data_IF_556204460196
#
_entry.id   IF_556204460196
#
_cell.length_a   1.000
_cell.length_b   1.000
_cell.length_c   1.000
_cell.angle_alpha   90.00
_cell.angle_beta   90.00
_cell.angle_gamma   90.00
#
_symmetry.space_group_name_H-M   'P 1'
#
loop_
_entity.id
_entity.type
_entity.pdbx_description
1 polymer ?
#
# COMPACT_ATOMS: atom_id res chain seq x y z
N UNK A 1 -37.94 -20.28 -31.34
CA UNK A 1 -36.53 -20.17 -31.59
C UNK A 1 -35.72 -18.37 -32.21
N UNK A 2 -36.31 -17.50 -31.44
CA UNK A 2 -35.86 -16.21 -30.98
C UNK A 2 -34.73 -16.19 -29.93
N UNK A 3 -35.59 -16.39 -29.33
CA UNK A 3 -34.53 -16.49 -27.29
C UNK A 3 -34.29 -17.67 -27.36
N UNK A 4 -33.66 -19.17 -28.35
CA UNK A 4 -32.96 -19.69 -28.45
C UNK A 4 -31.58 -18.95 -28.79
N UNK A 5 -31.73 -18.50 -30.44
CA UNK A 5 -30.82 -17.69 -30.74
C UNK A 5 -30.03 -16.33 -29.86
N UNK A 6 -30.75 -15.72 -29.03
CA UNK A 6 -30.54 -15.07 -28.37
C UNK A 6 -29.29 -14.98 -27.05
N UNK A 7 -30.21 -16.54 -26.86
CA UNK A 7 -29.22 -17.27 -25.40
C UNK A 7 -27.68 -17.63 -26.33
N UNK A 8 -28.01 -18.11 -26.99
CA UNK A 8 -26.37 -18.51 -28.17
C UNK A 8 -25.15 -18.08 -28.52
N UNK A 9 -25.87 -16.51 -28.67
CA UNK A 9 -25.34 -15.28 -29.15
C UNK A 9 -24.77 -14.62 -27.80
N UNK A 10 -25.47 -14.68 -26.61
CA UNK A 10 -24.97 -14.24 -25.41
C UNK A 10 -23.66 -15.01 -25.27
N UNK A 11 -24.46 -16.01 -25.10
CA UNK A 11 -23.08 -17.26 -24.96
C UNK A 11 -21.82 -17.37 -25.45
N UNK A 12 -21.58 -17.19 -26.54
CA UNK A 12 -20.68 -16.54 -27.49
C UNK A 12 -19.70 -15.14 -27.26
N UNK A 13 -20.64 -14.49 -27.06
CA UNK A 13 -20.56 -13.12 -26.41
C UNK A 13 -19.12 -13.22 -25.31
N UNK A 14 -20.21 -13.94 -24.33
CA UNK A 14 -19.69 -14.28 -22.67
C UNK A 14 -18.17 -15.02 -22.92
N UNK A 15 -18.22 -15.88 -23.73
CA UNK A 15 -17.08 -16.45 -24.05
C UNK A 15 -16.14 -16.00 -24.36
N UNK A 16 -16.31 -15.28 -25.93
CA UNK A 16 -15.41 -14.31 -26.10
C UNK A 16 -14.71 -13.18 -25.27
N UNK A 17 -15.36 -12.58 -24.41
CA UNK A 17 -14.39 -11.52 -23.98
C UNK A 17 -14.13 -12.44 -22.65
N UNK A 18 -13.92 -14.29 -22.49
CA UNK A 18 -13.13 -14.55 -21.46
C UNK A 18 -11.97 -14.87 -22.07
N UNK A 19 -11.68 -14.95 -22.89
CA UNK A 19 -10.33 -15.43 -23.96
C UNK A 19 -9.24 -14.32 -23.78
N UNK A 20 -9.63 -12.97 -24.06
CA UNK A 20 -9.22 -11.75 -24.75
C UNK A 20 -8.42 -10.79 -23.03
N UNK A 21 -9.40 -11.57 -21.99
CA UNK A 21 -8.86 -10.22 -20.82
C UNK A 21 -7.69 -11.59 -19.72
N UNK A 22 -7.50 -13.09 -20.20
CA UNK A 22 -6.29 -13.64 -19.44
C UNK A 22 -5.01 -13.04 -19.91
N UNK A 23 -4.27 -12.67 -19.20
CA UNK A 23 -2.24 -12.35 -19.66
C UNK A 23 -1.69 -13.08 -18.45
N UNK A 24 -0.41 -13.24 -18.51
CA UNK A 24 0.64 -13.44 -17.77
C UNK A 24 1.60 -12.35 -17.25
N UNK A 25 1.77 -12.20 -15.76
CA UNK A 25 2.78 -11.14 -14.90
C UNK A 25 4.24 -11.40 -15.85
N UNK A 26 4.64 -10.48 -15.90
CA UNK A 26 5.88 -10.52 -16.10
C UNK A 26 6.72 -11.67 -15.06
N UNK A 27 8.02 -11.74 -15.40
CA UNK A 27 8.69 -12.61 -14.53
C UNK A 27 8.14 -13.86 -14.02
N UNK A 28 7.07 -14.01 -13.29
CA UNK A 28 6.04 -14.95 -12.54
C UNK A 28 5.75 -15.74 -13.16
N UNK A 29 5.21 -15.26 -14.55
CA UNK A 29 4.36 -15.85 -15.64
C UNK A 29 2.69 -16.20 -15.01
N UNK A 30 2.26 -16.10 -13.76
CA UNK A 30 1.42 -15.87 -12.82
C UNK A 30 0.21 -15.61 -13.82
N UNK A 31 -1.07 -16.36 -14.26
CA UNK A 31 -2.24 -15.80 -14.92
C UNK A 31 -2.86 -14.75 -14.16
N UNK A 32 -3.36 -13.18 -14.63
CA UNK A 32 -4.11 -12.49 -14.05
C UNK A 32 -5.44 -12.38 -15.45
N UNK A 33 -6.50 -11.43 -15.13
CA UNK A 33 -7.28 -11.20 -15.68
C UNK A 33 -7.41 -9.76 -15.97
N UNK A 34 -6.82 -9.19 -17.02
CA UNK A 34 -6.77 -7.73 -17.60
C UNK A 34 -7.42 -7.37 -18.85
N UNK A 35 -9.04 -6.71 -17.95
CA UNK A 35 -9.82 -6.37 -19.21
C UNK A 35 -9.40 -4.77 -19.74
N UNK A 36 -8.54 -3.95 -19.44
CA UNK A 36 -8.35 -3.24 -19.59
C UNK A 36 -6.76 -3.10 -20.29
N UNK A 37 -7.00 -2.38 -21.64
CA UNK A 37 -5.40 -2.36 -22.17
C UNK A 37 -4.49 -1.30 -21.54
N UNK A 38 -3.37 -1.65 -21.57
CA UNK A 38 -2.20 -1.02 -20.51
C UNK A 38 -2.15 0.59 -21.33
N UNK A 39 -2.21 1.01 -22.16
CA UNK A 39 -2.87 2.36 -23.15
C UNK A 39 -3.32 3.38 -21.97
N UNK A 40 -4.90 2.68 -21.60
CA UNK A 40 -5.29 3.25 -20.60
C UNK A 40 -5.16 3.17 -19.36
N UNK A 41 -4.38 2.54 -18.91
CA UNK A 41 -3.72 1.85 -17.49
C UNK A 41 -2.88 3.59 -17.35
N UNK A 42 -1.58 3.61 -18.54
CA UNK A 42 -0.81 4.82 -18.89
C UNK A 42 -1.43 5.96 -18.72
N UNK A 43 -2.29 6.27 -19.26
CA UNK A 43 -3.03 7.51 -19.57
C UNK A 43 -3.43 8.00 -18.22
N UNK A 44 -4.30 7.04 -17.28
CA UNK A 44 -4.76 7.07 -16.01
C UNK A 44 -3.50 7.16 -14.59
N UNK A 45 -2.70 6.65 -15.12
CA UNK A 45 -1.71 6.93 -14.14
C UNK A 45 -0.86 7.99 -14.57
N UNK A 46 -1.06 8.50 -15.58
CA UNK A 46 -0.25 10.25 -15.91
C UNK A 46 -1.10 11.10 -15.06
N UNK A 47 -2.70 10.93 -15.25
CA UNK A 47 -3.85 11.66 -14.44
C UNK A 47 -3.59 11.72 -13.24
N UNK A 48 -3.36 10.68 -12.47
CA UNK A 48 -3.58 10.54 -11.06
C UNK A 48 -1.86 10.79 -10.71
N UNK A 49 -0.93 10.45 -11.48
CA UNK A 49 0.54 11.80 -10.90
C UNK A 49 0.16 13.10 -10.95
N UNK A 50 -0.25 13.65 -12.09
CA UNK A 50 -0.31 15.32 -12.04
C UNK A 50 -1.15 15.89 -11.25
N UNK A 51 -2.30 14.95 -11.08
CA UNK A 51 -3.34 15.54 -9.57
C UNK A 51 -2.09 15.21 -8.03
N UNK A 52 -1.59 14.37 -7.97
CA UNK A 52 -1.01 14.12 -6.84
C UNK A 52 -0.15 15.30 -6.43
N UNK A 53 1.23 15.31 -7.27
CA UNK A 53 1.75 15.90 -7.84
C UNK A 53 1.59 18.11 -8.12
N UNK A 54 0.32 17.97 -8.53
CA UNK A 54 -0.19 19.91 -8.33
C UNK A 54 -0.73 20.07 -6.83
N UNK A 55 -1.31 18.72 -5.75
CA UNK A 55 -1.57 19.16 -4.26
C UNK A 55 -1.00 18.72 -3.26
N UNK A 56 0.13 18.37 -3.71
CA UNK A 56 1.25 18.23 -2.77
C UNK A 56 2.57 18.84 -2.94
N UNK A 57 3.06 19.55 -1.74
CA UNK A 57 4.51 20.20 -2.47
C UNK A 57 5.84 19.29 -2.53
N UNK A 58 6.45 19.55 -3.39
CA UNK A 58 7.47 18.79 -4.07
C UNK A 58 8.57 19.47 -3.15
N UNK A 59 9.53 18.28 -2.43
CA UNK A 59 10.43 18.33 -1.54
C UNK A 59 11.70 19.44 -1.96
N UNK A 60 12.12 20.21 -1.20
CA UNK A 60 13.47 20.78 -1.30
C UNK A 60 14.74 20.34 -0.72
N UNK A 61 14.72 18.83 -0.39
CA UNK A 61 15.84 18.11 0.31
C UNK A 61 16.53 17.80 -1.06
N UNK A 62 17.56 17.99 -1.54
CA UNK A 62 18.30 18.14 -2.74
C UNK A 62 19.34 16.82 -2.32
N UNK A 63 19.12 16.11 -1.51
CA UNK A 63 19.90 14.45 -0.93
C UNK A 63 19.29 14.06 -1.83
N UNK A 64 17.51 13.91 -1.00
CA UNK A 64 16.57 13.15 -1.10
C UNK A 64 16.28 12.56 -2.36
N UNK A 65 16.60 13.87 -3.17
CA UNK A 65 15.81 14.34 -5.02
C UNK A 65 16.74 12.84 -5.26
N UNK A 66 18.62 13.61 -5.02
CA UNK A 66 19.66 12.78 -5.79
C UNK A 66 19.48 11.47 -6.05
N UNK A 67 19.17 11.00 -4.31
CA UNK A 67 19.11 9.55 -3.96
C UNK A 67 17.89 8.75 -4.85
N UNK A 68 16.79 9.12 -4.39
CA UNK A 68 15.68 8.78 -5.31
C UNK A 68 15.53 8.53 -6.57
N UNK A 69 16.31 9.52 -6.97
CA UNK A 69 16.26 9.27 -8.30
C UNK A 69 17.81 8.70 -9.27
N UNK A 70 18.36 8.39 -8.82
CA UNK A 70 20.02 7.98 -8.72
C UNK A 70 19.16 6.19 -8.29
N UNK A 71 18.40 5.88 -7.76
CA UNK A 71 17.92 4.66 -6.95
C UNK A 71 16.86 3.68 -8.17
N UNK A 72 16.06 4.76 -8.61
CA UNK A 72 15.21 5.03 -9.33
C UNK A 72 15.50 4.82 -11.01
N UNK A 73 16.55 5.31 -11.34
CA UNK A 73 16.82 5.26 -12.35
C UNK A 73 17.48 3.62 -12.56
N UNK A 74 18.49 3.24 -11.90
CA UNK A 74 19.15 1.70 -11.61
C UNK A 74 18.11 1.25 -12.01
N UNK A 75 17.22 0.70 -10.82
CA UNK A 75 15.56 0.24 -10.99
C UNK A 75 15.16 -0.20 -12.30
N UNK A 76 14.74 1.22 -13.04
CA UNK A 76 14.07 1.64 -14.59
C UNK A 76 15.19 0.67 -15.15
N UNK A 77 16.40 0.87 -14.90
CA UNK A 77 17.40 -0.02 -16.40
C UNK A 77 17.42 -1.42 -16.21
N UNK A 78 16.94 -1.84 -14.93
CA UNK A 78 16.78 -3.43 -15.17
C UNK A 78 15.19 -4.03 -14.89
N UNK A 79 14.27 -3.32 -15.24
CA UNK A 79 12.99 -3.13 -15.41
C UNK A 79 12.62 -4.05 -16.94
N UNK A 80 13.20 -3.84 -17.54
CA UNK A 80 12.81 -3.96 -19.04
C UNK A 80 11.77 -3.46 -19.84
N UNK A 81 11.27 -2.16 -19.74
CA UNK A 81 9.43 -1.30 -20.03
C UNK A 81 10.02 -0.03 -20.73
N UNK A 82 10.63 -0.25 -22.21
CA UNK A 82 11.02 0.66 -23.01
C UNK A 82 10.01 1.58 -22.82
N UNK A 83 8.68 1.10 -23.15
CA UNK A 83 7.59 2.20 -23.61
C UNK A 83 7.05 2.88 -22.12
N UNK A 84 7.46 2.63 -20.86
CA UNK A 84 7.42 3.97 -19.33
C UNK A 84 8.42 5.06 -20.01
N UNK A 85 7.47 5.93 -19.40
CA UNK A 85 8.59 7.55 -19.52
C UNK A 85 8.59 7.52 -17.84
N UNK A 86 9.88 6.90 -17.13
CA UNK A 86 10.56 6.87 -15.65
C UNK A 86 10.10 8.68 -15.52
N UNK A 87 10.23 8.81 -14.42
CA UNK A 87 9.88 10.05 -13.62
C UNK A 87 9.72 9.91 -12.32
N UNK A 88 10.56 10.22 -11.85
CA UNK A 88 11.02 10.20 -10.39
C UNK A 88 10.88 11.36 -9.56
N UNK A 89 9.87 11.45 -8.34
CA UNK A 89 9.36 12.58 -7.80
C UNK A 89 9.65 12.36 -5.96
N UNK A 90 10.13 13.66 -5.22
CA UNK A 90 9.99 13.00 -4.27
C UNK A 90 9.09 14.39 -3.44
N UNK A 91 8.25 13.98 -2.48
CA UNK A 91 7.20 14.87 -1.68
C UNK A 91 6.99 15.29 -0.71
N UNK A 92 7.51 16.53 -0.26
CA UNK A 92 7.16 16.95 0.81
C UNK A 92 6.30 16.45 1.82
N UNK A 93 6.37 15.59 2.39
CA UNK A 93 5.53 15.09 3.66
C UNK A 93 6.26 13.66 4.77
N UNK A 94 5.57 13.65 5.63
CA UNK A 94 5.80 12.98 6.92
C UNK A 94 5.49 11.58 6.49
N UNK A 95 4.28 11.48 5.98
CA UNK A 95 3.87 10.17 5.53
C UNK A 95 4.69 9.26 5.10
N UNK A 96 4.92 8.16 5.71
CA UNK A 96 6.02 7.14 5.10
C UNK A 96 4.88 6.10 3.53
N UNK A 97 5.58 6.31 3.31
CA UNK A 97 4.51 5.80 1.71
C UNK A 97 5.34 6.24 0.01
N UNK A 98 5.30 5.35 -0.75
CA UNK A 98 5.57 5.62 -1.98
C UNK A 98 4.83 4.94 -2.79
N UNK A 99 4.71 5.18 -4.17
CA UNK A 99 4.00 4.74 -5.05
C UNK A 99 4.33 4.51 -6.78
N UNK A 100 4.51 3.82 -7.23
CA UNK A 100 4.37 3.90 -8.86
C UNK A 100 3.48 3.74 -9.60
N UNK A 101 2.66 4.59 -10.43
CA UNK A 101 1.87 4.12 -11.70
C UNK A 101 2.05 3.48 -12.91
N UNK A 102 1.33 3.16 -13.57
CA UNK A 102 1.64 2.82 -14.71
C UNK A 102 2.34 3.92 -15.94
N UNK A 103 3.10 3.69 -16.96
CA UNK A 103 3.48 4.67 -17.47
C UNK A 103 5.00 4.97 -16.66
N UNK A 104 5.56 4.62 -15.30
CA UNK A 104 6.80 4.84 -14.63
C UNK A 104 6.78 6.14 -14.24
N UNK A 105 5.59 6.18 -13.41
CA UNK A 105 5.60 7.79 -12.60
C UNK A 105 5.43 7.18 -11.10
N UNK A 106 6.65 7.83 -10.65
CA UNK A 106 6.97 7.22 -8.98
C UNK A 106 7.11 8.10 -8.59
N UNK A 107 6.14 8.28 -7.28
CA UNK A 107 6.49 9.22 -6.15
C UNK A 107 7.19 8.81 -4.78
N UNK A 108 7.61 9.12 -4.26
CA UNK A 108 8.60 8.48 -3.00
C UNK A 108 8.05 10.09 -1.83
N UNK A 109 7.71 9.68 -0.44
CA UNK A 109 7.58 10.64 0.43
C UNK A 109 8.54 10.83 1.19
N UNK A 110 8.66 11.82 1.86
CA UNK A 110 10.19 11.92 2.61
C UNK A 110 10.35 10.79 3.87
N UNK A 111 8.83 11.04 4.56
CA UNK A 111 8.75 10.37 5.50
C UNK A 111 9.53 8.94 5.53
N UNK A 112 8.91 7.99 4.10
CA UNK A 112 9.37 6.65 4.13
C UNK A 112 10.66 6.35 4.22
N UNK A 113 11.98 7.47 3.57
CA UNK A 113 13.57 7.55 3.46
C UNK A 113 14.30 7.24 4.40
N UNK A 114 13.90 7.96 5.94
CA UNK A 114 14.63 7.69 6.85
C UNK A 114 14.66 6.38 7.26
N UNK A 115 12.84 5.40 7.47
CA UNK A 115 13.13 4.24 7.17
C UNK A 115 13.79 2.93 6.62
N UNK A 116 14.18 3.30 5.38
CA UNK A 116 15.18 2.69 4.76
C UNK A 116 16.37 2.49 4.86
N UNK A 117 16.74 3.34 5.77
CA UNK A 117 18.24 3.13 6.95
C UNK A 117 19.43 3.12 5.80
N UNK A 118 19.27 2.73 4.60
CA UNK A 118 20.34 2.76 3.38
C UNK A 118 19.67 2.86 2.07
N UNK A 119 20.82 3.27 1.45
CA UNK A 119 20.16 3.22 -0.68
C UNK A 119 19.55 1.73 -0.80
N UNK A 120 20.18 0.49 -0.88
CA UNK A 120 19.50 -0.41 -0.52
C UNK A 120 18.37 -0.34 -0.01
N UNK A 121 18.00 -0.47 1.19
CA UNK A 121 16.73 -0.20 1.38
C UNK A 121 15.79 0.77 0.54
N UNK A 122 15.84 1.94 0.42
CA UNK A 122 15.08 2.71 -0.55
C UNK A 122 15.03 1.90 -1.80
N UNK A 123 15.81 1.08 -2.61
CA UNK A 123 15.66 0.45 -3.74
C UNK A 123 14.69 -0.80 -3.41
N UNK A 124 14.51 -1.66 -2.06
CA UNK A 124 13.74 -2.50 -1.82
C UNK A 124 12.10 -1.97 -1.77
N UNK A 125 12.06 -0.51 -1.42
CA UNK A 125 10.65 0.31 -1.32
C UNK A 125 10.78 0.59 -3.14
N UNK A 126 11.37 0.90 -3.56
CA UNK A 126 11.81 1.62 -5.36
C UNK A 126 10.79 0.35 -6.04
N UNK A 127 11.85 -0.93 -5.97
CA UNK A 127 11.63 -1.96 -6.89
C UNK A 127 10.24 -2.84 -6.64
N UNK A 128 9.73 -2.88 -5.53
CA UNK A 128 8.41 -3.10 -5.03
C UNK A 128 7.56 -2.41 -5.65
N UNK A 129 7.18 -0.95 -5.30
CA UNK A 129 6.43 0.08 -6.67
C UNK A 129 6.42 -0.61 -7.85
N UNK A 130 7.69 -0.26 -8.15
CA UNK A 130 8.37 -0.99 -9.59
C UNK A 130 7.41 -2.09 -10.39
N UNK A 131 7.17 -3.06 -9.42
CA UNK A 131 7.01 -4.76 -10.08
C UNK A 131 5.47 -4.27 -9.29
N UNK A 132 4.66 -3.67 -8.80
CA UNK A 132 3.20 -3.53 -8.92
C UNK A 132 3.21 -2.64 -10.10
N UNK A 133 3.47 -1.96 -11.18
CA UNK A 133 3.34 -1.17 -12.09
C UNK A 133 3.61 -2.39 -13.87
N UNK A 134 4.76 -3.08 -13.39
CA UNK A 134 5.28 -4.06 -14.36
C UNK A 134 4.38 -5.22 -14.09
N UNK A 135 3.90 -5.75 -13.73
CA UNK A 135 2.81 -6.91 -12.85
C UNK A 135 1.34 -6.32 -13.01
N UNK A 136 1.14 -5.18 -13.58
CA UNK A 136 -0.27 -4.53 -13.63
C UNK A 136 -1.10 -4.67 -12.66
N UNK A 137 -0.61 -4.59 -11.28
CA UNK A 137 -1.69 -5.06 -10.35
C UNK A 137 -2.34 -4.13 -10.10
N UNK A 138 -2.27 -3.16 -9.96
CA UNK A 138 -3.50 -1.32 -10.44
C UNK A 138 -4.72 -2.17 -11.68
N UNK A 139 -4.18 -2.58 -12.78
CA UNK A 139 -5.07 -2.53 -13.88
C UNK A 139 -5.71 -4.19 -13.62
N UNK A 140 -5.22 -5.19 -12.81
CA UNK A 140 -5.89 -6.41 -12.75
C UNK A 140 -7.02 -5.70 -11.83
N UNK A 141 -6.70 -5.32 -10.67
CA UNK A 141 -7.84 -4.47 -9.26
C UNK A 141 -8.47 -3.95 -10.41
N UNK A 142 -8.39 -3.17 -11.20
CA UNK A 142 -9.51 -2.52 -12.25
C UNK A 142 -10.72 -3.20 -12.16
N UNK A 143 -9.65 -4.35 -13.27
CA UNK A 143 -10.53 -5.28 -14.33
C UNK A 143 -11.38 -6.56 -13.35
N UNK A 144 -11.09 -6.41 -12.00
CA UNK A 144 -11.74 -7.24 -11.09
C UNK A 144 -12.97 -6.38 -10.76
N UNK A 145 -12.86 -5.67 -10.26
CA UNK A 145 -13.73 -4.62 -9.78
C UNK A 145 -14.87 -4.70 -11.48
N UNK A 146 -14.25 -3.89 -12.60
CA UNK A 146 -15.42 -3.44 -13.45
C UNK A 146 -16.17 -5.62 -13.59
N UNK A 147 -15.17 -6.36 -13.39
CA UNK A 147 -16.15 -7.58 -13.77
C UNK A 147 -17.17 -7.82 -12.93
N UNK A 148 -16.84 -7.41 -11.41
CA UNK A 148 -17.46 -7.78 -10.61
C UNK A 148 -18.99 -6.37 -10.14
N UNK A 149 -18.72 -5.46 -10.82
CA UNK A 149 -19.93 -4.77 -11.17
C UNK A 149 -20.86 -4.57 -12.37
N UNK A 150 -20.09 -5.60 -13.11
CA UNK A 150 -20.79 -6.05 -14.36
C UNK A 150 -21.50 -7.01 -14.22
N UNK A 151 -21.50 -7.63 -13.32
CA UNK A 151 -22.40 -8.94 -12.86
C UNK A 151 -23.55 -7.84 -11.80
N UNK A 152 -22.84 -7.54 -11.15
CA UNK A 152 -23.86 -6.42 -10.17
C UNK A 152 -24.94 -6.17 -11.37
N UNK A 153 -25.01 -5.33 -12.38
CA UNK A 153 -25.43 -4.73 -13.24
C UNK A 153 -26.61 -5.71 -13.91
N UNK A 154 -26.02 -7.04 -14.50
CA UNK A 154 -26.58 -7.91 -15.09
C UNK A 154 -27.57 -8.56 -13.77
N UNK A 155 -27.37 -8.75 -12.76
CA UNK A 155 -28.40 -9.43 -11.84
C UNK A 155 -29.34 -8.51 -11.74
N UNK A 156 -29.08 -6.79 -11.48
CA UNK A 156 -30.51 -5.73 -11.16
C UNK A 156 -31.18 -5.59 -12.81
N UNK A 157 -30.24 -5.69 -14.46
CA UNK A 157 -31.32 -6.39 -15.23
C UNK A 157 -32.52 -7.38 -15.01
N UNK A 158 -31.66 -8.44 -14.68
CA UNK A 158 -32.76 -9.53 -14.72
C UNK A 158 -33.87 -9.47 -13.28
N UNK A 159 -33.31 -8.89 -12.29
CA UNK A 159 -34.24 -8.58 -11.34
C UNK A 159 -35.45 -7.10 -11.70
N UNK A 160 -34.94 -7.01 -12.87
CA UNK A 160 -35.69 -5.61 -13.03
C UNK A 160 -36.03 -4.09 -12.48
N UNK A 161 -34.41 -4.37 -11.78
CA UNK A 161 -33.82 -3.19 -10.69
C UNK A 161 -33.46 -1.82 -11.21
N UNK A 162 -34.39 -1.11 -12.72
CA UNK A 162 -33.96 -0.24 -13.59
C UNK A 162 -33.39 1.38 -13.09
N UNK A 163 -33.73 1.78 -11.63
CA UNK A 163 -33.36 2.64 -11.16
C UNK A 163 -32.37 2.80 -10.38
N UNK A 164 -31.92 0.60 -9.99
CA UNK A 164 -30.52 0.58 -9.24
C UNK A 164 -29.49 1.26 -10.17
N UNK A 165 -29.67 0.25 -11.48
CA UNK A 165 -28.54 0.46 -12.66
C UNK A 165 -28.48 1.95 -13.11
N UNK A 166 -29.32 2.88 -13.38
CA UNK A 166 -28.87 4.39 -13.67
C UNK A 166 -28.47 4.75 -12.24
N UNK A 167 -28.53 4.68 -10.96
CA UNK A 167 -27.67 4.95 -10.36
C UNK A 167 -26.37 4.32 -10.68
N UNK A 168 -26.04 3.04 -10.79
CA UNK A 168 -24.84 2.81 -10.64
C UNK A 168 -24.31 3.01 -11.88
N UNK A 169 -24.45 3.42 -12.85
CA UNK A 169 -24.12 3.60 -14.16
C UNK A 169 -23.57 5.82 -13.26
N UNK A 170 -24.44 6.44 -13.12
CA UNK A 170 -23.92 7.44 -12.95
C UNK A 170 -23.00 7.98 -11.66
N UNK A 171 -23.19 6.87 -11.13
CA UNK A 171 -22.07 6.74 -9.82
C UNK A 171 -20.56 6.52 -10.12
N UNK A 172 -20.53 5.31 -11.40
CA UNK A 172 -19.45 5.03 -11.98
C UNK A 172 -18.74 5.99 -13.02
N UNK A 173 -19.54 6.86 -13.90
CA UNK A 173 -19.28 8.05 -14.24
C UNK A 173 -18.41 8.88 -13.84
N UNK A 174 -18.66 9.17 -12.80
CA UNK A 174 -18.87 10.48 -11.99
C UNK A 174 -17.75 10.05 -10.82
N UNK A 175 -17.71 9.00 -10.41
CA UNK A 175 -16.25 8.39 -9.53
C UNK A 175 -14.86 8.19 -9.66
N UNK A 176 -14.52 8.26 -11.26
CA UNK A 176 -13.56 7.24 -11.52
C UNK A 176 -12.62 8.39 -11.57
N UNK A 177 -13.06 9.64 -11.52
CA UNK A 177 -11.86 10.37 -12.06
C UNK A 177 -10.56 10.91 -10.88
N UNK A 178 -11.13 9.92 -9.48
CA UNK A 178 -9.83 10.86 -8.27
C UNK A 178 -9.42 8.74 -7.45
N UNK A 179 -10.31 8.25 -7.45
CA UNK A 179 -10.61 7.42 -6.21
C UNK A 179 -9.72 6.14 -6.05
N UNK A 180 -9.57 5.43 -7.49
CA UNK A 180 -9.35 4.09 -7.51
C UNK A 180 -8.17 3.62 -8.00
N UNK A 181 -7.01 4.29 -8.15
CA UNK A 181 -5.98 3.66 -8.70
C UNK A 181 -4.93 3.51 -7.12
N UNK A 182 -5.01 5.19 -6.46
CA UNK A 182 -3.79 5.28 -5.76
C UNK A 182 -3.58 4.41 -4.59
N UNK A 183 -5.07 4.44 -3.88
CA UNK A 183 -5.38 4.10 -2.32
C UNK A 183 -5.99 3.04 -2.11
N UNK A 184 -6.30 1.88 -3.54
CA UNK A 184 -6.85 0.66 -3.04
C UNK A 184 -6.03 -0.19 -2.43
N UNK A 185 -6.12 -0.99 -1.54
CA UNK A 185 -5.08 -2.06 -0.87
C UNK A 185 -5.19 -3.41 -1.89
N UNK A 186 -3.50 -3.33 -1.84
CA UNK A 186 -3.30 -4.73 -3.06
C UNK A 186 -3.96 -5.91 -1.98
N UNK A 187 -4.19 -7.12 -3.35
CA UNK A 187 -4.31 -8.40 -2.76
C UNK A 187 -3.37 -9.04 -1.70
N UNK A 188 -2.93 -9.99 -1.01
CA UNK A 188 -1.87 -10.53 -0.46
C UNK A 188 -0.86 -11.24 -1.37
N UNK A 189 -1.42 -11.73 -2.51
CA UNK A 189 -1.20 -12.16 -3.62
C UNK A 189 -0.24 -11.48 -4.59
N UNK A 190 -1.05 -10.43 -4.65
CA UNK A 190 0.18 -9.05 -5.59
C UNK A 190 1.45 -8.56 -4.73
N UNK A 191 1.00 -8.31 -3.28
CA UNK A 191 2.02 -8.31 -2.22
C UNK A 191 3.48 -9.28 -2.42
N UNK A 192 3.13 -10.57 -2.30
CA UNK A 192 4.24 -11.45 -2.60
C UNK A 192 4.61 -12.07 -4.27
N UNK A 193 3.69 -11.60 -5.19
CA UNK A 193 4.49 -11.25 -6.28
C UNK A 193 5.46 -9.93 -6.39
N UNK A 194 5.01 -9.18 -5.94
CA UNK A 194 5.93 -7.37 -5.91
C UNK A 194 7.05 -8.19 -5.36
N UNK A 195 6.79 -8.46 -4.10
CA UNK A 195 8.29 -8.99 -3.24
C UNK A 195 9.23 -9.66 -4.41
N UNK A 196 8.55 -10.36 -4.81
CA UNK A 196 9.28 -11.77 -5.93
C UNK A 196 10.14 -10.77 -7.08
N UNK A 197 9.44 -9.94 -7.56
CA UNK A 197 9.69 -9.69 -8.83
C UNK A 197 10.93 -8.12 -8.04
N UNK A 198 10.21 -7.49 -7.28
CA UNK A 198 11.46 -6.48 -6.50
C UNK A 198 12.41 -7.04 -6.07
N UNK A 199 12.23 -8.20 -5.81
CA UNK A 199 13.52 -9.28 -5.11
C UNK A 199 14.62 -8.99 -6.33
N UNK A 200 13.94 -9.45 -7.48
CA UNK A 200 14.51 -10.14 -8.76
C UNK A 200 15.34 -8.45 -9.32
N UNK A 201 14.76 -7.68 -9.49
CA UNK A 201 14.51 -6.11 -10.02
C UNK A 201 16.33 -5.09 -9.00
N UNK A 202 15.92 -5.62 -7.88
CA UNK A 202 16.97 -5.19 -6.65
C UNK A 202 18.55 -6.18 -6.96
N UNK A 203 18.17 -7.00 -7.15
CA UNK A 203 19.52 -7.58 -7.62
C UNK A 203 19.90 -7.49 -8.66
N UNK A 204 19.27 -7.49 -10.00
CA UNK A 204 19.72 -7.07 -11.32
C UNK A 204 20.53 -5.72 -10.92
N UNK A 205 20.09 -4.90 -10.18
CA UNK A 205 20.18 -3.17 -10.43
C UNK A 205 21.40 -3.30 -9.37
N UNK A 206 22.06 -4.01 -8.86
CA UNK A 206 23.69 -3.91 -7.97
C UNK A 206 23.31 -3.94 -6.59
N UNK A 207 22.19 -4.61 -6.37
CA UNK A 207 21.79 -4.05 -4.81
C UNK A 207 21.89 -5.19 -4.18
N UNK A 208 22.20 -5.35 -2.62
CA UNK A 208 22.18 -6.51 -1.92
C UNK A 208 20.53 -7.47 -1.59
N UNK A 209 20.17 -8.23 -2.38
CA UNK A 209 19.03 -8.62 -1.68
C UNK A 209 18.44 -9.16 -0.68
N UNK A 210 19.77 -9.47 0.67
CA UNK A 210 19.36 -9.76 1.92
C UNK A 210 19.17 -8.41 2.25
N UNK A 211 18.71 -7.14 2.13
CA UNK A 211 18.22 -5.70 2.71
C UNK A 211 16.71 -5.74 2.98
N UNK A 212 16.10 -6.65 1.57
CA UNK A 212 14.76 -6.86 1.74
C UNK A 212 14.12 -7.12 3.18
N UNK A 213 14.62 -8.57 3.57
CA UNK A 213 13.80 -8.95 4.50
C UNK A 213 14.46 -8.63 5.73
N UNK A 214 15.33 -8.05 6.28
CA UNK A 214 15.93 -6.40 7.10
C UNK A 214 15.35 -5.14 6.89
N UNK A 215 15.22 -4.97 5.69
CA UNK A 215 13.81 -3.94 5.80
C UNK A 215 12.81 -4.21 6.08
N UNK A 216 12.51 -5.14 6.02
CA UNK A 216 10.86 -5.54 6.46
C UNK A 216 10.84 -5.81 7.67
N UNK A 217 11.74 -5.92 8.89
CA UNK A 217 11.88 -6.50 10.39
C UNK A 217 12.14 -5.14 10.79
N UNK A 218 12.93 -4.39 9.78
CA UNK A 218 13.15 -2.84 10.63
C UNK A 218 11.49 -1.93 10.44
N UNK A 219 11.13 -2.04 9.29
CA UNK A 219 9.74 -1.34 8.78
C UNK A 219 8.28 -2.18 10.00
N UNK A 220 8.50 -3.51 10.03
CA UNK A 220 8.04 -3.71 11.17
C UNK A 220 7.71 -3.38 12.75
N UNK A 221 9.40 -3.18 13.04
CA UNK A 221 9.73 -2.50 14.45
C UNK A 221 9.17 -1.00 14.57
N UNK A 222 9.64 0.16 13.40
CA UNK A 222 9.23 0.98 13.89
C UNK A 222 7.68 1.61 13.65
N UNK A 223 6.60 0.63 12.95
CA UNK A 223 4.93 0.37 13.66
C UNK A 223 4.22 0.43 14.63
N UNK A 224 5.83 -0.34 15.72
CA UNK A 224 5.31 -0.43 17.69
C UNK A 224 5.21 0.55 18.14
N UNK A 225 5.54 2.16 17.97
CA UNK A 225 5.10 3.64 18.68
C UNK A 225 4.43 4.31 18.07
N UNK A 226 3.91 4.12 16.55
CA UNK A 226 3.15 4.90 15.89
C UNK A 226 2.13 4.39 15.06
N UNK A 227 0.49 5.27 14.96
CA UNK A 227 -0.11 5.14 14.21
C UNK A 227 -0.15 4.34 12.94
N UNK A 228 -0.87 3.62 12.49
CA UNK A 228 -0.62 2.65 11.59
C UNK A 228 0.24 3.43 10.23
N UNK A 229 1.38 2.93 9.53
CA UNK A 229 1.89 3.45 8.79
C UNK A 229 1.37 3.17 7.36
N UNK A 230 1.05 4.43 6.73
CA UNK A 230 0.23 4.46 5.14
C UNK A 230 0.63 3.84 4.20
N UNK A 231 1.83 3.26 4.04
CA UNK A 231 2.42 2.05 3.24
C UNK A 231 1.70 1.04 3.79
N UNK A 232 1.28 0.52 4.85
CA UNK A 232 0.76 -0.77 4.95
C UNK A 232 -0.89 -0.43 5.47
N UNK A 233 -1.33 0.45 4.69
CA UNK A 233 -2.85 0.67 4.26
C UNK A 233 -2.40 0.85 3.04
N UNK A 234 -2.19 0.71 2.13
CA UNK A 234 -1.93 0.56 0.86
C UNK A 234 -1.52 -0.84 0.49
N UNK A 235 -0.83 -0.90 0.86
CA UNK A 235 0.53 -2.92 0.90
C UNK A 235 0.44 -3.59 2.33
N UNK A 236 -0.80 -4.42 2.12
CA UNK A 236 -0.78 -5.22 3.45
C UNK A 236 0.47 -5.97 3.54
N UNK A 237 1.07 -6.20 4.49
CA UNK A 237 2.47 -6.97 5.14
C UNK A 237 1.44 -8.20 5.63
N UNK A 238 1.34 -9.56 5.09
CA UNK A 238 1.38 -11.00 6.27
C UNK A 238 2.62 -10.93 7.28
N UNK A 239 2.64 -11.80 8.47
CA UNK A 239 3.06 -11.47 9.34
C UNK A 239 4.63 -12.21 9.14
N UNK A 240 4.54 -12.88 7.91
CA UNK A 240 5.93 -13.40 7.55
C UNK A 240 6.51 -12.87 6.04
N UNK A 241 6.40 -12.26 5.91
CA UNK A 241 6.87 -11.28 4.78
C UNK A 241 8.17 -11.18 4.38
N UNK A 242 9.06 -11.25 6.04
CA UNK A 242 10.29 -11.32 5.74
C UNK A 242 11.15 -12.46 5.68
N UNK A 243 10.20 -13.47 6.44
CA UNK A 243 10.41 -14.96 6.36
C UNK A 243 10.14 -15.29 4.78
N UNK A 244 9.16 -14.92 4.00
CA UNK A 244 9.06 -15.28 2.56
C UNK A 244 9.84 -14.50 1.68
N UNK A 245 10.48 -13.38 1.80
CA UNK A 245 11.67 -12.65 1.43
C UNK A 245 12.94 -13.34 1.67
N UNK A 246 13.19 -13.84 2.90
CA UNK A 246 14.38 -14.65 3.21
C UNK A 246 14.61 -15.85 2.50
N UNK A 247 13.27 -16.47 2.42
CA UNK A 247 13.71 -18.00 1.38
C UNK A 247 13.82 -17.62 0.12
N UNK A 248 13.44 -16.46 -0.69
CA UNK A 248 13.91 -16.06 -1.81
C UNK A 248 15.32 -15.17 -2.06
N UNK A 249 15.86 -14.62 -1.24
CA UNK A 249 17.00 -14.30 -1.16
C UNK A 249 18.26 -15.45 -1.76
N UNK A 250 18.42 -16.72 -1.55
CA UNK A 250 19.33 -17.22 -2.97
C UNK A 250 19.13 -17.58 -4.05
N UNK A 251 17.97 -17.24 -4.54
CA UNK A 251 17.44 -17.04 -6.13
C UNK A 251 18.22 -15.47 -6.43
N UNK A 252 17.57 -14.75 -5.50
CA UNK A 252 18.07 -12.95 -5.61
C UNK A 252 19.54 -12.96 -5.92
N UNK A 253 20.46 -13.64 -4.71
CA UNK A 253 21.56 -13.55 -5.18
C UNK A 253 22.55 -13.89 -6.39
N UNK A 254 22.04 -15.19 -6.49
CA UNK A 254 22.44 -15.46 -8.53
C UNK A 254 22.58 -14.54 -9.25
N UNK A 255 21.37 -13.72 -9.18
CA UNK A 255 21.38 -12.65 -10.31
C UNK A 255 22.12 -11.19 -9.48
N UNK A 256 22.48 -11.38 -8.51
CA UNK A 256 23.28 -10.11 -7.99
C UNK A 256 24.54 -10.14 -8.26
N UNK A 257 24.86 -11.38 -8.01
CA UNK A 257 26.26 -11.88 -8.57
C UNK A 257 26.59 -12.07 -9.51
N UNK A 258 25.60 -11.72 -10.80
CA UNK A 258 25.57 -11.70 -11.97
C UNK A 258 25.27 -9.94 -12.40
N UNK A 259 25.13 -9.48 -11.58
CA UNK A 259 25.42 -7.93 -11.78
C UNK A 259 26.10 -7.03 -12.40
N UNK A 260 26.23 -5.91 -13.41
CA UNK A 260 27.44 -5.73 -14.61
C UNK A 260 28.32 -4.59 -13.52
N UNK A 261 27.43 -4.33 -11.92
CA UNK A 261 27.89 -3.47 -11.15
C UNK A 261 27.09 -3.81 -9.85
N UNK A 262 28.18 -4.34 -8.64
CA UNK A 262 27.62 -4.56 -7.46
C UNK A 262 27.89 -2.96 -6.34
N UNK A 263 26.18 -2.62 -6.42
CA UNK A 263 26.30 -1.60 -5.32
C UNK A 263 26.48 -1.85 -3.74
N UNK A 264 25.83 -3.25 -3.18
CA UNK A 264 25.49 -3.71 -2.03
C UNK A 264 24.85 -3.14 -1.15
N UNK A 265 24.92 -2.22 -0.30
CA UNK A 265 24.22 -1.29 0.24
C UNK A 265 23.78 -0.37 0.20
N UNK A 266 25.37 0.66 -0.52
CA UNK A 266 24.82 2.00 -0.99
C UNK A 266 25.30 2.60 0.64
N UNK A 267 25.28 3.80 0.69
CA UNK A 267 25.31 4.74 1.47
C UNK A 267 24.15 4.73 2.37
N UNK A 268 24.73 4.97 3.56
CA UNK A 268 23.51 5.25 4.96
C UNK A 268 22.75 5.94 4.69
N UNK A 269 21.55 6.22 4.89
CA UNK A 269 20.62 7.37 5.39
C UNK A 269 20.29 7.39 6.83
N UNK A 270 20.91 8.74 7.26
CA UNK A 270 21.03 9.22 8.54
C UNK A 270 19.48 9.10 8.87
N UNK A 271 19.61 8.26 10.02
CA UNK A 271 17.68 7.83 10.85
C UNK A 271 17.51 9.04 11.43
N UNK A 272 16.05 9.16 11.38
CA UNK A 272 15.21 9.88 11.31
C UNK A 272 15.54 10.17 13.47
N UNK A 273 15.20 11.64 13.82
CA UNK A 273 16.15 12.00 15.31
C UNK A 273 15.07 10.51 16.50
N UNK A 274 13.82 10.37 16.04
CA UNK A 274 12.87 9.46 16.72
C UNK A 274 13.62 7.71 16.81
N UNK A 275 14.76 7.42 15.63
CA UNK A 275 14.88 6.06 15.79
C UNK A 275 16.28 5.76 16.49
N UNK A 276 17.04 6.90 16.63
CA UNK A 276 18.19 6.64 18.03
C UNK A 276 17.18 6.60 19.71
N UNK A 277 17.24 5.00 19.74
CA UNK A 277 16.46 4.69 20.92
C UNK A 277 17.07 5.45 21.92
N UNK A 278 16.69 6.20 22.48
CA UNK A 278 17.10 6.88 24.08
C UNK A 278 17.66 6.03 24.98
N UNK A 279 19.27 6.04 24.58
CA UNK A 279 19.54 5.31 26.17
C UNK A 279 18.46 5.32 27.03
N UNK A 280 18.17 4.65 27.69
CA UNK A 280 18.14 4.45 29.29
C UNK A 280 18.81 5.89 29.95
N UNK A 281 18.10 7.03 30.25
CA UNK A 281 19.19 7.97 31.44
C UNK A 281 19.24 7.16 32.06
N UNK A 282 20.67 6.67 32.65
CA UNK A 282 20.83 6.14 34.30
C UNK A 282 20.30 7.00 35.06
N UNK A 283 19.55 6.30 36.24
CA UNK A 283 18.56 7.56 36.87
C UNK A 283 19.53 8.22 37.81
N UNK A 284 19.31 9.36 37.57
CA UNK A 284 20.31 10.69 38.12
C UNK A 284 20.15 10.30 39.94
N UNK A 285 21.11 9.64 40.81
CA UNK A 285 20.71 9.71 41.92
C UNK A 285 20.67 11.13 42.81
N UNK A 286 19.14 11.18 42.93
CA UNK A 286 19.04 12.21 43.69
C UNK A 286 19.20 12.30 45.06
N UNK A 287 20.17 13.45 45.64
CA UNK A 287 20.81 13.17 47.04
C UNK A 287 19.20 13.07 48.13
N UNK A 288 20.18 12.55 49.08
CA UNK A 288 19.00 11.59 50.34
C UNK A 288 19.25 13.18 50.95
N UNK A 289 18.06 13.53 51.34
CA UNK A 289 17.70 14.59 52.33
C UNK A 289 17.21 13.80 53.75
N UNK A 290 17.83 13.53 54.38
CA UNK A 290 18.01 13.31 56.01
C UNK A 290 17.09 13.76 57.14
N UNK A 291 15.63 13.23 56.66
CA UNK A 291 14.73 14.26 57.78
C UNK A 291 14.78 13.36 58.85
N UNK A 292 15.45 14.22 59.98
CA UNK A 292 15.28 13.42 61.75
C UNK A 292 13.55 13.31 62.00
N UNK A 293 13.69 12.27 62.76
CA UNK A 293 11.88 11.60 63.51
C UNK A 293 12.25 12.38 64.64
N UNK A 294 11.67 12.70 65.84
CA UNK A 294 10.52 11.54 66.61
C UNK A 294 8.98 11.63 66.83
N UNK A 295 8.14 11.16 67.35
CA UNK A 295 8.02 10.39 68.54
C UNK A 295 7.03 9.62 68.66
N UNK A 296 6.40 8.54 68.35
CA UNK A 296 5.44 7.72 69.35
C UNK A 296 3.71 7.85 68.42
N UNK A 297 2.35 7.28 68.80
CA UNK A 297 2.15 6.19 69.42
C UNK A 297 1.80 4.87 68.71
N UNK A 298 1.60 3.47 69.17
CA UNK A 298 0.99 2.25 68.77
C UNK A 298 -0.58 2.28 69.94
N UNK A 299 -1.34 1.55 69.81
CA UNK A 299 -1.64 0.06 69.86
C UNK A 299 -2.99 -0.72 69.00
N UNK A 300 -2.80 -1.82 68.56
CA UNK A 300 -4.01 -2.64 68.65
C UNK A 300 -4.37 -3.05 67.24
N UNK A 301 -3.79 -4.07 66.09
CA UNK A 301 -4.10 -5.70 66.49
C UNK A 301 -5.36 -5.88 66.52
N UNK A 302 -6.23 -6.84 65.76
CA UNK A 302 -5.96 -8.54 65.16
C UNK A 302 -6.82 -8.65 64.17
N UNK A 303 -6.72 -10.37 63.29
CA UNK A 303 -6.31 -10.66 62.14
C UNK A 303 -7.75 -11.54 62.19
N UNK A 304 -7.43 -12.54 60.98
CA UNK A 304 -7.47 -12.65 59.23
C UNK A 304 -9.14 -13.26 59.01
N UNK A 305 -9.27 -13.56 57.55
CA UNK A 305 -10.44 -14.92 57.44
C UNK A 305 -10.71 -14.85 55.89
N UNK A 306 -9.74 -15.73 55.06
CA UNK A 306 -10.02 -16.42 54.33
C UNK A 306 -11.54 -17.22 53.79
N UNK A 307 -11.76 -17.48 52.34
CA UNK A 307 -13.01 -18.10 51.88
C UNK A 307 -13.54 -17.79 50.92
N UNK A 308 -13.43 -17.65 49.44
CA UNK A 308 -14.01 -18.72 48.55
C UNK A 308 -14.57 -18.79 47.91
N UNK A 309 -15.06 -18.67 46.78
CA UNK A 309 -15.73 -19.11 45.77
C UNK A 309 -17.40 -18.50 45.12
N UNK A 310 -17.80 -18.75 43.59
CA UNK A 310 -18.88 -18.87 42.73
C UNK A 310 -19.29 -17.65 42.31
N UNK A 311 -19.08 -18.04 40.87
CA UNK A 311 -20.54 -17.72 40.02
C UNK A 311 -20.95 -16.30 39.83
N UNK A 312 -21.18 -16.01 38.18
CA UNK A 312 -22.09 -15.78 38.20
C UNK A 312 -21.73 -14.44 37.22
N UNK A 313 -22.01 -14.52 35.87
CA UNK A 313 -22.93 -13.57 34.76
C UNK A 313 -22.69 -13.45 33.45
N UNK A 314 -22.88 -13.92 32.26
CA UNK A 314 -23.49 -13.52 30.95
C UNK A 314 -23.37 -12.36 31.00
N UNK A 315 -22.88 -11.47 29.97
CA UNK A 315 -23.24 -9.94 29.25
C UNK A 315 -24.06 -9.95 27.82
N UNK A 316 -25.17 -9.23 27.90
CA UNK A 316 -25.91 -9.05 27.35
C UNK A 316 -25.15 -8.28 25.64
N UNK A 317 -25.80 -8.69 24.16
CA UNK A 317 -25.27 -7.96 23.13
C UNK A 317 -25.36 -6.47 22.80
N UNK A 318 -24.14 -5.77 22.49
CA UNK A 318 -24.15 -4.64 22.38
C UNK A 318 -24.17 -4.39 20.97
N UNK A 319 -25.15 -3.30 20.28
CA UNK A 319 -25.57 -3.24 19.06
C UNK A 319 -24.41 -2.02 18.66
N UNK A 320 -23.84 -2.16 17.57
CA UNK A 320 -23.56 -0.74 17.29
C UNK A 320 -24.15 -0.06 15.78
N UNK A 321 -24.37 0.69 15.93
CA UNK A 321 -25.06 1.82 15.06
C UNK A 321 -25.12 3.37 15.79
N UNK A 322 -24.39 3.76 15.62
CA UNK A 322 -24.06 5.36 15.57
C UNK A 322 -24.64 6.08 14.91
N UNK A 323 -25.88 7.20 14.67
CA UNK A 323 -26.00 7.83 13.78
C UNK A 323 -25.16 8.93 13.49
N UNK A 324 -24.68 8.96 11.92
CA UNK A 324 -24.10 10.04 11.23
C UNK A 324 -25.53 10.79 10.63
N UNK A 325 -25.33 12.08 10.91
CA UNK A 325 -25.96 13.27 10.44
C UNK A 325 -25.67 13.59 8.89
N UNK A 326 -26.13 13.40 7.94
CA UNK A 326 -25.77 14.43 6.71
C UNK A 326 -26.12 15.59 6.67
N UNK A 327 -25.27 16.55 6.31
CA UNK A 327 -25.04 18.20 5.84
C UNK A 327 -26.32 18.08 4.86
N UNK A 328 -27.29 18.93 4.85
CA UNK A 328 -28.95 19.04 4.20
C UNK A 328 -27.51 20.59 2.91
N UNK A 329 -27.83 19.90 1.74
CA UNK A 329 -27.69 20.77 0.75
C UNK A 329 -28.16 21.88 -0.02
N UNK A 330 -27.98 23.18 -0.27
CA UNK A 330 -29.26 24.13 -0.60
C UNK A 330 -29.60 23.80 -2.46
N UNK A 331 -30.95 24.33 -2.48
CA UNK A 331 -30.89 23.87 -4.39
C UNK A 331 -30.36 25.25 -4.78
N UNK A 332 -29.83 24.42 -6.10
CA UNK A 332 -29.42 25.68 -7.12
C UNK A 332 -30.89 25.88 -7.47
N UNK A 333 -30.78 27.13 -8.54
CA UNK A 333 -32.01 27.73 -8.92
C UNK A 333 -31.59 27.89 -10.51
N UNK A 334 -32.64 27.74 -11.25
CA UNK A 334 -32.71 28.74 -12.42
C UNK A 334 -31.49 28.56 -13.65
N UNK A 335 -31.65 27.48 -14.70
CA UNK A 335 -31.47 27.90 -16.32
C UNK A 335 -32.83 28.61 -16.96
N UNK A 336 -32.57 29.47 -17.68
CA UNK A 336 -33.43 30.08 -18.14
C UNK A 336 -33.46 29.44 -19.94
N UNK A 337 -34.33 29.15 -20.90
CA UNK A 337 -33.98 28.72 -22.12
C UNK A 337 -33.86 29.92 -23.00
N UNK A 338 -32.80 30.26 -23.56
CA UNK A 338 -32.85 31.13 -24.62
C UNK A 338 -33.15 30.85 -25.93
N UNK A 339 -34.00 31.48 -26.66
CA UNK A 339 -34.89 31.14 -27.83
C UNK A 339 -33.82 31.34 -29.38
#
# INVERSE_FOLDING_TARGET
MMFARVRFTLLLLAAGLTAVGCQSAPLTGRKQMLLMPESQEVSMGLTAFNDVTEKEPPSQNTTYIDLVERVGKRIAAVADKPDYKWEFKVIESDQQNAFCLPGGKVAVYEGIIPVCATEAGLAVVMSHEIAHALARHGGERMSQNMAVDGVKQAVSYVMQNQDQIRKDIVMQAYGVSSQYGVLLPYSRKHESEADHIGLILLAKAGYDPREAPRFWTRFGEAKQGQQQLEFMSTHPSDKNRAADLAALVPEAMALFEAAPEKIGLGPNIDPPPAMVATKPEEPVATPTEEVTQPSTTVPGAAPPAAASATTGASPAPVSPFGAFKFPTIPPIFGLKPQQ
#
